data_IF_081744308315
#
_entry.id   IF_081744308315
#
_cell.length_a   1.000
_cell.length_b   1.000
_cell.length_c   1.000
_cell.angle_alpha   90.00
_cell.angle_beta   90.00
_cell.angle_gamma   90.00
#
_symmetry.space_group_name_H-M   'P 1'
#
loop_
_entity.id
_entity.type
_entity.pdbx_description
1 polymer ?
#
# COMPACT_ATOMS: atom_id res chain seq x y z
N UNK A 1 -15.68 -12.59 0.18
CA UNK A 1 -14.92 -11.54 -0.73
C UNK A 1 -13.91 -11.85 -1.70
N UNK A 2 -13.97 -11.13 -2.75
CA UNK A 2 -13.33 -11.86 -3.87
C UNK A 2 -12.04 -11.70 -4.16
N UNK A 3 -11.01 -11.81 -4.74
CA UNK A 3 -9.38 -11.52 -4.60
C UNK A 3 -9.70 -9.77 -5.52
N UNK A 4 -10.18 -9.34 -6.50
CA UNK A 4 -10.37 -7.91 -6.86
C UNK A 4 -10.50 -7.28 -5.28
N UNK A 5 -12.23 -7.15 -4.38
CA UNK A 5 -12.43 -6.79 -3.53
C UNK A 5 -11.04 -6.75 -2.61
N UNK A 6 -10.40 -7.13 -2.59
CA UNK A 6 -9.02 -7.73 -1.64
C UNK A 6 -8.34 -6.64 -1.85
N UNK A 7 -7.93 -6.80 -3.32
CA UNK A 7 -6.82 -6.35 -3.92
C UNK A 7 -7.67 -4.48 -3.50
N UNK A 8 -8.80 -4.43 -4.11
CA UNK A 8 -8.86 -2.73 -3.94
C UNK A 8 -9.32 -2.50 -2.67
N UNK A 9 -8.85 -2.80 -1.27
CA UNK A 9 -8.89 -2.59 -0.14
C UNK A 9 -7.51 -2.26 0.04
N UNK A 10 -6.59 -3.35 -0.59
CA UNK A 10 -5.11 -3.12 -0.27
C UNK A 10 -4.96 -1.76 -0.93
N UNK A 11 -5.18 -1.50 -2.53
CA UNK A 11 -4.79 -0.70 -2.74
C UNK A 11 -5.19 0.84 -2.05
N UNK A 12 -6.53 0.88 -1.82
CA UNK A 12 -7.10 1.84 -1.12
C UNK A 12 -6.40 2.66 0.28
N UNK A 13 -6.01 1.30 0.77
CA UNK A 13 -5.38 1.36 2.12
C UNK A 13 -3.27 2.23 1.78
N UNK A 14 -3.13 1.28 0.77
CA UNK A 14 -1.66 1.61 0.42
C UNK A 14 -1.92 3.10 0.03
N UNK A 15 -3.22 3.76 -1.11
CA UNK A 15 -2.70 4.71 -1.59
C UNK A 15 -3.01 6.35 0.03
N UNK A 16 -3.95 5.76 0.79
CA UNK A 16 -3.84 6.38 1.60
C UNK A 16 -2.54 6.56 2.67
N UNK A 17 -1.91 5.99 2.84
CA UNK A 17 -0.32 5.84 3.72
C UNK A 17 0.26 7.08 2.80
N UNK A 18 0.38 6.68 1.48
CA UNK A 18 1.33 7.43 0.52
C UNK A 18 1.12 8.42 0.52
N UNK A 19 -0.30 9.24 0.91
CA UNK A 19 -0.51 10.72 1.05
C UNK A 19 0.14 11.46 2.55
N UNK A 20 0.60 10.54 3.23
CA UNK A 20 1.91 10.80 4.25
C UNK A 20 3.31 11.38 3.50
N UNK A 21 3.23 10.89 2.55
CA UNK A 21 4.42 11.38 1.90
C UNK A 21 5.07 12.02 0.72
N UNK A 22 4.05 13.10 0.83
CA UNK A 22 3.49 13.89 0.04
C UNK A 22 2.64 15.45 0.53
N UNK A 23 2.67 16.31 -0.66
CA UNK A 23 1.99 17.55 0.12
C UNK A 23 1.79 18.50 1.43
N UNK A 24 1.16 18.47 2.36
CA UNK A 24 1.39 18.59 3.56
C UNK A 24 1.41 17.54 4.05
N UNK A 25 1.60 16.44 3.99
CA UNK A 25 1.38 15.36 4.92
C UNK A 25 2.86 14.99 4.59
N UNK A 26 4.26 15.05 3.56
CA UNK A 26 5.39 15.12 3.76
C UNK A 26 5.91 15.98 5.04
N UNK A 27 5.78 17.07 5.09
CA UNK A 27 5.60 18.24 6.45
C UNK A 27 6.22 17.14 7.73
N UNK A 28 4.87 16.47 7.90
CA UNK A 28 4.49 15.33 8.63
C UNK A 28 5.52 14.56 8.64
N UNK A 29 5.56 13.63 7.84
CA UNK A 29 6.63 12.44 8.01
C UNK A 29 8.14 13.13 7.75
N UNK A 30 8.81 14.03 7.15
CA UNK A 30 9.86 14.32 7.88
C UNK A 30 10.28 14.87 8.67
N UNK A 31 8.92 15.29 9.59
CA UNK A 31 9.42 15.62 11.37
C UNK A 31 9.30 14.37 11.70
N UNK A 32 9.15 13.61 11.19
CA UNK A 32 8.93 12.17 11.72
C UNK A 32 10.82 11.61 12.37
N UNK A 33 10.54 11.08 12.94
CA UNK A 33 12.59 10.00 13.66
C UNK A 33 12.74 9.02 12.15
N UNK A 34 13.85 9.06 11.99
CA UNK A 34 14.25 8.42 10.98
C UNK A 34 13.81 6.78 11.06
N UNK A 35 14.05 6.31 12.48
CA UNK A 35 12.95 5.11 12.39
C UNK A 35 11.93 5.10 12.31
N UNK A 36 10.95 5.66 12.40
CA UNK A 36 9.79 6.24 11.71
C UNK A 36 9.48 6.12 10.49
N UNK A 37 10.05 7.02 9.95
CA UNK A 37 9.98 7.27 8.45
C UNK A 37 10.18 5.82 7.84
N UNK A 38 11.43 5.27 8.40
CA UNK A 38 11.58 3.99 7.89
C UNK A 38 10.95 2.53 7.88
N UNK A 39 10.01 2.48 9.23
CA UNK A 39 9.12 1.70 9.58
C UNK A 39 8.36 1.91 8.89
N UNK A 40 7.47 2.92 8.74
CA UNK A 40 6.42 3.74 8.11
C UNK A 40 6.65 3.47 6.54
N UNK A 41 8.05 3.36 5.48
CA UNK A 41 7.63 3.40 4.28
C UNK A 41 8.16 1.63 4.21
N UNK A 42 8.67 0.89 5.15
CA UNK A 42 8.89 -0.46 4.91
C UNK A 42 7.21 -0.97 5.25
N UNK A 43 6.10 -0.71 6.16
CA UNK A 43 4.69 -1.10 5.65
C UNK A 43 4.44 -0.49 4.60
N UNK A 44 4.09 0.30 4.14
CA UNK A 44 4.08 0.70 2.51
C UNK A 44 4.68 -0.20 1.74
N UNK A 45 6.00 -1.00 1.71
CA UNK A 45 6.30 -1.91 0.58
C UNK A 45 5.67 -2.73 1.08
N UNK A 46 5.88 -3.73 2.36
CA UNK A 46 5.11 -4.79 2.77
C UNK A 46 3.24 -4.48 2.04
N UNK A 47 2.69 -3.98 1.80
CA UNK A 47 1.45 -3.81 1.55
C UNK A 47 1.59 -3.46 0.16
N UNK A 48 2.86 -2.60 -0.59
CA UNK A 48 2.36 -2.79 -2.26
C UNK A 48 2.65 -4.26 -2.75
N UNK A 49 3.52 -5.40 -1.81
CA UNK A 49 3.98 -6.55 -2.35
C UNK A 49 2.61 -7.42 -1.82
N UNK A 50 2.04 -7.39 -1.34
CA UNK A 50 0.52 -7.88 -0.95
C UNK A 50 -0.48 -7.83 -2.29
N UNK A 51 -0.49 -6.63 -2.58
CA UNK A 51 -0.90 -5.81 -3.72
C UNK A 51 -0.70 -6.48 -4.69
N UNK A 52 0.21 -6.43 -4.96
CA UNK A 52 1.43 -7.02 -6.15
C UNK A 52 0.80 -8.93 -6.38
N UNK A 53 1.14 -9.42 -5.25
CA UNK A 53 0.73 -10.60 -5.15
C UNK A 53 -1.09 -11.36 -5.54
N UNK A 54 -1.75 -10.51 -4.56
CA UNK A 54 -3.21 -10.75 -4.85
C UNK A 54 -3.79 -10.06 -6.73
N UNK A 55 -2.56 -9.14 -7.18
CA UNK A 55 -3.16 -8.99 -8.78
C UNK A 55 -2.47 -10.16 -9.70
N UNK A 56 -1.30 -10.78 -9.13
CA UNK A 56 -1.12 -11.80 -10.32
C UNK A 56 -1.70 -12.89 -10.10
N UNK A 57 -2.42 -13.39 -8.64
CA UNK A 57 -3.61 -14.01 -8.25
C UNK A 57 -4.94 -13.98 -9.08
N UNK A 58 -5.34 -12.86 -9.50
CA UNK A 58 -6.20 -12.86 -10.49
C UNK A 58 -6.33 -12.89 -11.65
N UNK A 59 -4.90 -12.87 -12.12
CA UNK A 59 -4.65 -12.82 -13.48
C UNK A 59 -4.55 -14.36 -13.71
N UNK A 60 -4.50 -15.30 -12.99
CA UNK A 60 -4.32 -16.58 -13.25
C UNK A 60 -6.03 -17.54 -13.21
N UNK A 61 -7.05 -16.68 -12.71
CA UNK A 61 -8.07 -17.25 -12.71
C UNK A 61 -8.50 -17.25 -13.96
N UNK A 62 -9.06 -18.16 -14.25
CA UNK A 62 -10.07 -17.78 -15.39
C UNK A 62 -11.22 -16.96 -15.63
N UNK A 63 -11.51 -16.15 -16.13
CA UNK A 63 -13.02 -15.54 -16.16
C UNK A 63 -14.22 -16.34 -16.75
N UNK A 64 -14.86 -17.07 -15.59
CA UNK A 64 -16.24 -17.41 -15.65
C UNK A 64 -16.77 -16.66 -16.44
#
# INVERSE_FOLDING_TARGET
MDVQDQLSARLSQLSAMLTMTKGAGFKTFSNWSDEIQANYLWACSMLAEECKGLSDFSIDLPAD
#
